data_IF_046366142011
#
_entry.id   IF_046366142011
#
_cell.length_a   1.000
_cell.length_b   1.000
_cell.length_c   1.000
_cell.angle_alpha   90.00
_cell.angle_beta   90.00
_cell.angle_gamma   90.00
#
_symmetry.space_group_name_H-M   'P 1'
#
loop_
_entity.id
_entity.type
_entity.pdbx_description
1 polymer ?
#
# COMPACT_ATOMS: atom_id res chain seq x y z
N UNK A 1 -29.09 -9.57 -7.28
CA UNK A 1 -28.73 -7.82 -7.84
C UNK A 1 -27.21 -8.12 -7.47
N UNK A 2 -26.02 -7.98 -8.47
CA UNK A 2 -24.87 -7.74 -8.27
C UNK A 2 -24.44 -6.45 -7.01
N UNK A 3 -23.61 -6.88 -6.54
CA UNK A 3 -23.48 -5.41 -5.33
C UNK A 3 -22.86 -4.83 -6.13
N UNK A 4 -23.01 -3.03 -5.87
CA UNK A 4 -22.14 -2.58 -6.85
C UNK A 4 -20.84 -2.37 -6.00
N UNK A 5 -19.95 -1.91 -7.08
CA UNK A 5 -18.28 -2.15 -6.87
C UNK A 5 -17.84 -0.76 -6.25
N UNK A 6 -17.97 -0.63 -4.97
CA UNK A 6 -17.51 0.61 -4.36
C UNK A 6 -16.25 0.90 -4.07
N UNK A 7 -15.69 1.65 -3.66
CA UNK A 7 -14.43 2.11 -2.63
C UNK A 7 -14.33 1.26 -1.88
N UNK A 8 -15.58 1.43 -0.48
CA UNK A 8 -15.40 0.78 0.53
C UNK A 8 -15.39 -1.01 -0.09
N UNK A 9 -16.36 -1.28 -0.29
CA UNK A 9 -16.30 -2.71 -0.69
C UNK A 9 -14.87 -3.35 -1.44
N UNK A 10 -13.90 -2.64 -2.21
CA UNK A 10 -12.57 -3.08 -2.45
C UNK A 10 -11.86 -3.01 -0.98
N UNK A 11 -11.78 -1.74 -0.16
CA UNK A 11 -11.26 -1.71 1.16
C UNK A 11 -11.27 -2.72 2.06
N UNK A 12 -12.72 -3.48 1.67
CA UNK A 12 -13.37 -4.18 2.66
C UNK A 12 -12.79 -6.03 2.53
N UNK A 13 -12.09 -5.82 0.92
CA UNK A 13 -12.16 -7.09 0.21
C UNK A 13 -11.60 -7.86 1.02
N UNK A 14 -10.44 -7.36 1.39
CA UNK A 14 -9.22 -8.58 1.97
C UNK A 14 -9.96 -8.90 3.66
N UNK A 15 -9.34 -10.67 3.91
CA UNK A 15 -9.56 -10.85 5.23
C UNK A 15 -8.38 -10.28 5.95
N UNK A 16 -7.52 -9.88 5.72
CA UNK A 16 -5.81 -9.39 6.50
C UNK A 16 -6.14 -7.63 6.88
N UNK A 17 -6.15 -7.88 7.87
CA UNK A 17 -6.25 -6.16 8.61
C UNK A 17 -5.52 -5.43 7.91
N UNK A 18 -3.73 -6.01 7.81
CA UNK A 18 -2.82 -5.69 7.41
C UNK A 18 -3.11 -4.39 6.15
N UNK A 19 -3.73 -5.82 4.95
CA UNK A 19 -4.13 -5.41 3.99
C UNK A 19 -5.25 -4.15 3.75
N UNK A 20 -6.06 -4.10 4.43
CA UNK A 20 -7.05 -3.20 4.85
C UNK A 20 -6.93 -2.15 5.08
N UNK A 21 -5.35 -1.90 5.99
CA UNK A 21 -5.15 -1.00 6.45
C UNK A 21 -3.99 0.20 4.97
N UNK A 22 -3.24 -1.11 4.24
CA UNK A 22 -2.82 -0.57 3.24
C UNK A 22 -3.60 0.25 2.45
N UNK A 23 -4.90 -0.42 1.81
CA UNK A 23 -5.87 0.05 0.70
C UNK A 23 -6.38 1.11 1.27
N UNK A 24 -6.76 1.34 2.61
CA UNK A 24 -6.90 2.54 3.26
C UNK A 24 -6.52 3.84 3.15
N UNK A 25 -4.99 3.42 3.36
CA UNK A 25 -3.37 4.55 3.04
C UNK A 25 -3.49 5.02 1.60
N UNK A 26 -3.87 4.05 0.51
CA UNK A 26 -4.09 4.19 -0.34
C UNK A 26 -5.27 5.16 -1.18
N UNK A 27 -6.55 5.18 -0.53
CA UNK A 27 -7.47 5.64 -1.06
C UNK A 27 -7.14 7.52 -0.37
N UNK A 28 -6.69 7.02 1.01
CA UNK A 28 -6.53 8.64 1.37
C UNK A 28 -5.62 9.29 0.49
N UNK A 29 -4.30 9.15 0.69
CA UNK A 29 -3.54 9.77 -0.82
C UNK A 29 -4.41 10.09 -1.79
N UNK A 30 -5.10 9.18 -2.51
CA UNK A 30 -5.47 9.62 -3.75
C UNK A 30 -6.61 10.58 -3.90
N UNK A 31 -7.41 10.73 -2.50
CA UNK A 31 -8.64 11.53 -2.43
C UNK A 31 -7.54 12.96 -2.03
N UNK A 32 -6.81 12.73 -1.38
CA UNK A 32 -5.89 14.46 -1.39
C UNK A 32 -5.00 14.83 -2.45
N UNK A 33 -4.36 13.85 -3.10
CA UNK A 33 -3.56 14.28 -4.33
C UNK A 33 -4.33 14.99 -5.29
N UNK A 34 -5.27 14.33 -5.25
CA UNK A 34 -6.22 14.56 -6.48
C UNK A 34 -7.78 15.92 -5.74
N UNK A 35 -7.09 16.29 -4.90
CA UNK A 35 -7.92 17.56 -3.72
C UNK A 35 -9.41 17.52 -3.96
N UNK A 36 -9.57 16.04 -3.86
CA UNK A 36 -11.10 15.59 -3.41
C UNK A 36 -11.22 15.89 -1.67
N UNK A 37 -10.42 16.07 -0.63
CA UNK A 37 -10.33 16.61 0.30
C UNK A 37 -8.96 17.35 0.52
N UNK A 38 -9.17 18.40 1.42
CA UNK A 38 -7.94 19.51 1.64
C UNK A 38 -7.17 18.33 2.29
N UNK A 39 -7.36 17.41 3.42
CA UNK A 39 -6.52 16.81 4.09
C UNK A 39 -7.22 15.50 4.66
N UNK A 40 -6.80 14.51 5.25
CA UNK A 40 -7.13 13.66 5.98
C UNK A 40 -6.41 13.77 7.59
N UNK A 41 -7.05 13.66 8.92
CA UNK A 41 -6.78 14.29 9.66
C UNK A 41 -6.32 12.30 10.14
N UNK A 42 -5.26 12.79 10.98
CA UNK A 42 -4.59 11.58 12.07
C UNK A 42 -5.37 10.80 12.79
N UNK A 43 -6.04 9.52 12.12
CA UNK A 43 -6.73 8.69 12.73
C UNK A 43 -6.36 8.08 13.90
N UNK A 44 -5.16 7.76 14.31
CA UNK A 44 -4.44 7.50 15.48
C UNK A 44 -5.16 7.73 16.57
N UNK A 45 -5.27 9.22 17.08
CA UNK A 45 -5.48 9.17 18.47
C UNK A 45 -7.35 9.26 18.46
N UNK A 46 -7.64 9.21 17.54
CA UNK A 46 -9.09 9.27 17.81
C UNK A 46 -9.81 7.62 18.69
N UNK A 47 -11.11 8.27 18.73
CA UNK A 47 -12.14 7.23 18.83
C UNK A 47 -12.77 6.46 17.68
N UNK A 48 -13.17 5.51 17.90
CA UNK A 48 -13.50 4.08 17.18
C UNK A 48 -14.84 5.21 16.29
N UNK A 49 -15.79 5.62 16.99
CA UNK A 49 -16.46 6.40 16.61
C UNK A 49 -16.08 7.99 15.01
N UNK A 50 -15.12 8.43 15.94
CA UNK A 50 -14.62 9.57 15.46
C UNK A 50 -13.66 8.83 13.84
N UNK A 51 -13.10 7.80 14.08
CA UNK A 51 -12.55 6.91 12.87
C UNK A 51 -13.69 6.61 11.75
N UNK A 52 -14.47 6.55 12.64
CA UNK A 52 -15.78 5.75 11.38
C UNK A 52 -16.36 6.89 10.53
N UNK A 53 -16.39 8.31 11.31
CA UNK A 53 -16.88 9.47 10.43
C UNK A 53 -16.05 10.19 9.67
N UNK A 54 -14.45 9.82 9.85
CA UNK A 54 -13.84 10.50 9.09
C UNK A 54 -12.92 9.67 7.77
N UNK A 55 -13.19 8.20 8.37
CA UNK A 55 -13.49 6.93 7.25
C UNK A 55 -15.06 7.02 5.93
N UNK A 56 -16.05 7.65 6.71
CA UNK A 56 -17.16 8.11 5.86
C UNK A 56 -17.14 8.91 5.01
N UNK A 57 -16.42 10.42 5.52
CA UNK A 57 -16.22 11.41 4.62
C UNK A 57 -14.83 10.88 3.69
N UNK A 58 -14.20 10.19 3.66
CA UNK A 58 -13.46 9.90 2.37
C UNK A 58 -13.82 8.67 1.65
N UNK A 59 -14.52 7.60 2.23
CA UNK A 59 -15.49 7.21 1.30
C UNK A 59 -16.14 8.27 -0.19
N UNK A 60 -16.94 8.69 0.80
CA UNK A 60 -17.99 9.84 -0.22
C UNK A 60 -17.07 10.44 -0.80
N UNK A 61 -16.17 11.20 -0.88
CA UNK A 61 -15.58 12.14 -0.89
C UNK A 61 -14.75 11.05 -2.49
N UNK A 62 -14.31 10.22 -2.32
CA UNK A 62 -13.58 8.89 -3.02
C UNK A 62 -14.81 8.55 -4.57
N UNK A 63 -16.12 8.57 -4.01
CA UNK A 63 -16.94 7.95 -4.59
C UNK A 63 -17.48 9.32 -5.64
N UNK A 64 -17.36 10.20 -5.56
CA UNK A 64 -17.31 11.70 -6.05
C UNK A 64 -16.08 11.75 -6.90
N UNK A 65 -15.05 11.25 -6.23
CA UNK A 65 -13.85 10.61 -7.70
C UNK A 65 -14.27 10.25 -9.23
N UNK A 66 -14.38 8.87 -8.26
CA UNK A 66 -15.11 7.63 -9.21
C UNK A 66 -16.06 8.44 -10.29
N UNK A 67 -16.92 9.44 -9.62
CA UNK A 67 -18.15 9.75 -10.58
C UNK A 67 -17.63 10.72 -11.72
N UNK A 68 -16.60 11.18 -11.25
CA UNK A 68 -15.85 11.89 -12.24
C UNK A 68 -14.74 11.50 -13.42
N UNK A 69 -14.39 10.15 -13.04
CA UNK A 69 -13.54 9.62 -13.51
C UNK A 69 -14.65 8.98 -14.88
N UNK A 70 -15.48 8.64 -14.45
CA UNK A 70 -16.57 7.64 -15.01
C UNK A 70 -17.36 8.69 -16.07
N UNK A 71 -17.45 9.71 -15.69
CA UNK A 71 -17.91 10.99 -16.82
C UNK A 71 -16.79 11.66 -17.50
N UNK A 72 -15.56 11.34 -17.40
CA UNK A 72 -14.46 12.07 -18.25
C UNK A 72 -14.11 13.29 -17.46
N UNK A 73 -14.77 13.96 -16.42
CA UNK A 73 -14.77 15.27 -15.86
C UNK A 73 -13.23 15.48 -15.46
N UNK A 74 -12.81 13.99 -15.12
CA UNK A 74 -11.46 14.08 -14.68
C UNK A 74 -10.72 12.98 -15.21
N UNK A 75 -9.25 13.05 -15.90
CA UNK A 75 -8.80 12.51 -16.59
C UNK A 75 -8.18 11.27 -15.82
N UNK A 76 -7.88 9.84 -15.94
CA UNK A 76 -7.86 8.79 -14.78
C UNK A 76 -6.75 8.41 -14.93
N UNK A 77 -5.41 8.86 -16.01
CA UNK A 77 -3.76 9.00 -15.50
C UNK A 77 -3.35 10.17 -14.88
N UNK A 78 -3.53 11.35 -15.38
CA UNK A 78 -3.51 12.32 -14.82
C UNK A 78 -4.18 12.49 -12.82
N UNK A 79 -5.11 11.41 -12.87
CA UNK A 79 -5.89 11.13 -11.49
C UNK A 79 -4.43 10.49 -10.62
N UNK A 80 -4.00 9.47 -11.15
CA UNK A 80 -2.69 8.66 -10.80
C UNK A 80 -1.65 9.80 -10.30
N UNK A 81 -1.32 10.35 -11.39
CA UNK A 81 0.01 11.31 -11.47
C UNK A 81 -0.37 12.57 -10.03
N UNK A 82 -1.35 12.76 -9.73
CA UNK A 82 -2.05 13.74 -8.80
C UNK A 82 -1.47 13.56 -7.69
N UNK A 83 -1.99 11.96 -7.23
CA UNK A 83 -1.84 11.49 -5.99
C UNK A 83 0.02 10.47 -6.04
N UNK A 84 0.28 10.77 -7.17
CA UNK A 84 2.06 10.73 -6.91
C UNK A 84 2.73 11.74 -6.75
N UNK A 85 2.42 12.90 -7.31
CA UNK A 85 3.38 14.28 -7.16
C UNK A 85 2.96 14.68 -5.52
N UNK A 86 2.03 14.74 -4.81
CA UNK A 86 1.31 14.75 -3.58
C UNK A 86 2.09 13.79 -2.87
N UNK A 87 2.26 12.77 -3.04
CA UNK A 87 3.21 11.71 -2.38
C UNK A 87 4.51 12.39 -2.25
N UNK A 88 5.25 12.51 -3.75
CA UNK A 88 6.48 12.85 -3.72
C UNK A 88 6.91 14.28 -3.15
N UNK A 89 5.87 15.48 -3.42
CA UNK A 89 6.15 16.47 -2.47
C UNK A 89 6.06 16.53 -0.82
N UNK A 90 5.33 15.25 -0.19
CA UNK A 90 5.64 14.91 0.91
C UNK A 90 6.89 14.13 1.54
N UNK A 91 7.80 13.95 0.53
CA UNK A 91 8.75 13.30 0.66
C UNK A 91 8.72 11.80 1.04
N UNK A 92 7.64 10.99 0.29
CA UNK A 92 7.34 9.66 0.51
C UNK A 92 8.74 8.94 -0.72
N UNK A 93 9.09 7.95 -0.10
CA UNK A 93 9.66 7.01 -0.74
C UNK A 93 9.65 6.12 -1.91
N UNK A 94 10.31 6.53 -3.17
CA UNK A 94 9.52 6.28 -4.38
C UNK A 94 9.24 4.39 -4.36
N UNK A 95 9.58 3.48 -3.58
CA UNK A 95 9.37 2.12 -3.33
C UNK A 95 7.73 2.16 -2.85
N UNK A 96 7.40 3.21 -1.91
CA UNK A 96 6.11 3.55 -1.31
C UNK A 96 5.19 3.83 -2.09
N UNK A 97 5.54 4.97 -3.68
CA UNK A 97 5.02 5.47 -3.89
C UNK A 97 4.74 4.34 -5.21
N UNK A 98 5.28 3.71 -5.59
CA UNK A 98 5.37 2.93 -6.58
C UNK A 98 4.29 1.34 -5.73
N UNK A 99 4.34 1.15 -4.97
CA UNK A 99 3.54 0.19 -4.24
C UNK A 99 1.79 0.99 -3.69
N UNK A 100 1.77 2.28 -3.88
CA UNK A 100 0.57 3.12 -3.70
C UNK A 100 -0.33 3.41 -5.60
N UNK A 101 1.23 3.42 -6.71
CA UNK A 101 0.24 3.63 -8.01
C UNK A 101 -0.03 2.48 -8.08
N UNK A 102 0.04 0.94 -8.14
CA UNK A 102 -0.29 0.08 -8.13
C UNK A 102 -1.15 -0.61 -7.27
N UNK A 103 -1.18 -0.19 -6.28
CA UNK A 103 -2.88 -0.25 -5.37
C UNK A 103 -4.29 0.14 -6.06
N UNK A 104 -3.56 1.54 -6.08
CA UNK A 104 -4.96 2.39 -7.17
C UNK A 104 -5.11 1.87 -8.61
N UNK A 105 -4.16 1.45 -9.06
CA UNK A 105 -4.72 0.80 -10.58
C UNK A 105 -5.45 -1.05 -10.72
N UNK A 106 -5.05 -1.17 -9.10
CA UNK A 106 -5.84 -2.65 -8.66
C UNK A 106 -7.35 -1.84 -8.47
N UNK A 107 -7.35 -0.91 -7.79
CA UNK A 107 -8.68 -0.34 -7.39
C UNK A 107 -9.16 0.05 -9.21
N UNK A 108 -9.06 0.76 -9.89
CA UNK A 108 -9.52 1.14 -10.48
C UNK A 108 -9.89 0.07 -11.80
N UNK A 109 -9.70 -1.23 -11.78
CA UNK A 109 -9.71 -1.84 -12.76
C UNK A 109 -10.32 -2.88 -12.09
N UNK A 110 -10.47 -3.10 -11.01
CA UNK A 110 -11.57 -3.54 -10.11
C UNK A 110 -13.03 -2.65 -10.05
N UNK A 111 -13.17 -1.25 -9.56
CA UNK A 111 -14.39 -0.55 -10.32
C UNK A 111 -14.67 -0.43 -11.84
N UNK A 112 -13.88 -1.36 -12.72
CA UNK A 112 -14.24 -1.06 -13.89
C UNK A 112 -13.89 0.49 -14.78
N UNK A 113 -13.24 1.08 -14.53
CA UNK A 113 -12.63 2.37 -15.02
C UNK A 113 -11.73 1.85 -16.25
N UNK A 114 -12.06 2.29 -17.33
CA UNK A 114 -11.40 1.71 -18.22
C UNK A 114 -9.48 1.71 -18.79
N UNK A 115 -8.35 0.95 -17.56
CA UNK A 115 -7.47 1.68 -17.84
C UNK A 115 -7.04 0.41 -19.19
N UNK A 116 -6.14 1.35 -20.00
CA UNK A 116 -5.10 0.42 -20.87
C UNK A 116 -3.96 0.36 -20.38
N UNK A 117 -3.08 -0.90 -20.72
CA UNK A 117 -2.18 -0.90 -20.08
C UNK A 117 -0.99 -0.21 -20.85
N UNK A 118 -0.61 0.34 -22.32
CA UNK A 118 0.21 1.34 -23.05
C UNK A 118 -0.17 2.79 -22.58
N UNK A 119 -1.18 3.22 -22.76
CA UNK A 119 -1.60 4.31 -21.86
C UNK A 119 -0.70 4.27 -20.71
N UNK A 120 -1.37 3.24 -19.57
CA UNK A 120 -0.70 3.58 -18.56
C UNK A 120 0.46 3.75 -18.41
N UNK A 121 1.41 3.26 -19.36
CA UNK A 121 2.96 2.82 -19.63
C UNK A 121 3.53 4.16 -20.23
N UNK A 122 2.47 5.03 -20.95
CA UNK A 122 3.17 6.51 -21.84
C UNK A 122 2.54 7.61 -20.84
N UNK A 123 1.32 7.99 -20.15
CA UNK A 123 0.38 8.95 -19.22
C UNK A 123 1.32 9.04 -18.21
N UNK A 124 1.83 7.70 -17.30
CA UNK A 124 1.65 7.65 -16.14
C UNK A 124 3.35 7.88 -16.02
N UNK A 125 3.62 8.83 -15.28
CA UNK A 125 5.24 8.88 -14.86
C UNK A 125 5.95 7.59 -14.29
N UNK A 126 7.02 7.00 -14.48
CA UNK A 126 7.66 6.45 -14.51
C UNK A 126 8.21 6.55 -13.06
N UNK A 127 8.43 5.70 -11.82
CA UNK A 127 9.10 5.42 -10.47
C UNK A 127 10.00 5.28 -10.59
N UNK A 128 10.88 5.70 -10.44
CA UNK A 128 12.25 5.18 -10.43
C UNK A 128 12.52 4.04 -8.46
N UNK A 129 11.63 2.93 -8.60
CA UNK A 129 11.37 2.21 -7.53
C UNK A 129 13.10 1.81 -7.86
N UNK A 130 14.12 2.06 -7.00
CA UNK A 130 14.98 1.41 -6.67
C UNK A 130 14.19 -0.03 -6.46
N UNK A 131 14.41 -1.29 -6.58
CA UNK A 131 14.67 -2.56 -6.33
C UNK A 131 15.57 -2.18 -5.07
N UNK A 132 15.67 -2.23 -4.22
CA UNK A 132 17.01 -2.51 -3.35
C UNK A 132 16.69 -4.00 -3.11
N UNK A 133 17.28 -4.48 -4.00
CA UNK A 133 17.53 -6.03 -3.88
C UNK A 133 18.66 -5.84 -2.93
N UNK A 134 18.28 -6.19 -1.40
CA UNK A 134 18.85 -6.70 -0.26
C UNK A 134 20.19 -8.17 -1.08
N UNK A 135 20.83 -7.49 -2.01
CA UNK A 135 21.75 -8.53 -2.47
C UNK A 135 22.85 -8.34 -1.25
N UNK A 136 22.48 -8.11 -0.02
CA UNK A 136 23.21 -8.09 1.38
C UNK A 136 23.26 -8.93 1.84
N UNK A 137 23.50 -10.58 0.71
CA UNK A 137 23.77 -11.75 1.91
C UNK A 137 24.88 -11.25 2.95
N UNK A 138 24.36 -12.18 4.30
CA UNK A 138 25.71 -12.05 5.09
C UNK A 138 26.42 -12.62 4.50
N UNK A 139 27.83 -12.56 4.76
CA UNK A 139 29.19 -13.08 4.40
C UNK A 139 29.09 -14.24 5.65
N UNK A 140 30.19 -15.09 5.14
CA UNK A 140 30.38 -16.18 5.64
C UNK A 140 30.68 -15.85 6.92
N UNK A 141 31.83 -14.88 7.11
CA UNK A 141 32.17 -14.26 8.48
C UNK A 141 31.52 -13.82 9.60
N UNK A 142 30.12 -13.06 8.69
CA UNK A 142 29.62 -12.17 9.20
C UNK A 142 28.35 -13.47 9.83
N UNK A 143 28.13 -14.43 9.70
CA UNK A 143 27.49 -15.53 9.86
C UNK A 143 28.39 -16.12 11.70
N UNK A 144 29.18 -16.11 11.04
CA UNK A 144 30.32 -17.19 11.55
C UNK A 144 30.29 -16.09 13.29
N UNK A 145 30.64 -14.91 12.94
CA UNK A 145 30.24 -13.76 14.17
C UNK A 145 28.87 -14.02 14.93
N UNK A 146 27.90 -13.86 14.35
CA UNK A 146 26.54 -14.06 14.95
C UNK A 146 26.35 -15.68 15.81
N UNK A 147 27.05 -16.42 14.95
CA UNK A 147 27.00 -17.68 15.55
C UNK A 147 28.20 -17.85 16.85
N UNK A 148 29.04 -17.21 17.35
CA UNK A 148 30.07 -16.92 18.21
C UNK A 148 29.77 -16.38 19.32
N UNK A 149 29.17 -15.32 18.77
CA UNK A 149 28.89 -14.16 20.27
C UNK A 149 27.17 -14.13 19.99
N UNK A 150 26.34 -14.68 19.56
CA UNK A 150 24.65 -14.77 19.95
C UNK A 150 24.44 -15.71 21.14
N UNK A 151 23.35 -15.33 22.11
CA UNK A 151 22.92 -16.43 22.84
C UNK A 151 22.27 -17.42 21.80
N UNK A 152 22.59 -19.04 23.00
CA UNK A 152 21.52 -20.13 22.33
C UNK A 152 20.96 -20.22 21.13
N UNK A 153 19.84 -19.39 21.71
CA UNK A 153 18.50 -19.06 21.30
C UNK A 153 18.76 -18.60 19.67
N UNK A 154 19.61 -17.42 19.66
CA UNK A 154 20.33 -17.04 18.11
C UNK A 154 21.46 -17.75 17.49
N UNK A 155 21.91 -18.36 17.91
CA UNK A 155 23.12 -19.40 17.43
C UNK A 155 21.86 -20.65 16.67
N UNK A 156 20.79 -21.41 17.33
CA UNK A 156 19.72 -22.26 16.94
C UNK A 156 19.09 -21.65 15.51
N UNK A 157 18.93 -20.32 15.73
CA UNK A 157 18.38 -19.75 15.28
C UNK A 157 18.65 -19.71 13.52
N UNK A 158 19.81 -18.47 13.70
CA UNK A 158 20.66 -18.40 12.65
C UNK A 158 21.54 -19.43 11.87
N UNK A 159 21.42 -20.39 12.79
CA UNK A 159 21.69 -21.75 11.99
C UNK A 159 20.97 -22.65 11.44
N UNK A 160 19.72 -22.73 11.99
CA UNK A 160 18.22 -22.71 11.12
C UNK A 160 18.04 -22.13 9.76
N UNK A 161 18.03 -20.78 10.23
CA UNK A 161 18.12 -20.16 8.47
C UNK A 161 18.83 -19.90 7.49
N UNK A 162 20.29 -20.26 8.10
CA UNK A 162 21.28 -20.37 7.02
C UNK A 162 20.79 -21.56 6.24
N UNK A 163 20.79 -22.75 6.66
CA UNK A 163 20.73 -24.59 6.41
C UNK A 163 19.37 -23.91 5.66
N UNK A 164 18.81 -23.86 5.88
CA UNK A 164 16.95 -23.86 5.02
C UNK A 164 16.37 -23.03 4.25
N UNK A 165 17.52 -21.87 4.48
CA UNK A 165 16.70 -20.40 3.60
C UNK A 165 15.23 -19.88 4.24
N UNK A 166 14.76 -20.47 5.53
CA UNK A 166 13.04 -19.80 5.85
C UNK A 166 13.70 -18.95 6.40
N UNK A 167 13.19 -17.91 6.11
CA UNK A 167 12.87 -16.34 6.15
C UNK A 167 12.19 -16.80 7.83
N UNK A 168 12.73 -16.27 9.36
CA UNK A 168 11.68 -16.60 10.55
C UNK A 168 11.08 -15.26 11.05
N UNK A 169 9.87 -15.58 9.69
CA UNK A 169 8.41 -14.50 10.39
C UNK A 169 8.59 -15.04 12.00
N UNK A 170 7.86 -13.76 12.80
CA UNK A 170 7.63 -14.15 14.01
C UNK A 170 6.08 -14.72 13.88
N UNK A 171 5.33 -15.92 13.36
CA UNK A 171 4.09 -16.69 13.46
C UNK A 171 3.99 -17.18 15.31
N UNK A 172 3.70 -16.13 15.95
CA UNK A 172 2.78 -16.45 16.89
C UNK A 172 1.94 -17.27 16.66
N UNK A 173 1.69 -18.45 16.36
CA UNK A 173 0.56 -19.68 15.91
C UNK A 173 0.68 -19.91 17.57
N UNK A 174 -0.36 -19.40 18.66
CA UNK A 174 -0.79 -20.23 19.48
C UNK A 174 -1.13 -21.56 19.19
N UNK A 175 -0.28 -22.49 20.05
CA UNK A 175 -0.74 -24.11 20.10
C UNK A 175 -1.63 -23.69 21.49
N UNK A 176 -3.34 -23.80 20.87
CA UNK A 176 -4.19 -24.49 22.00
C UNK A 176 -5.40 -24.11 21.10
#
# INVERSE_FOLDING_TARGET
MGSARTVKSWVELPTRVASVRQRKAVIRNWVVGNQFLVDVPDTHPLSEGEKEKVWQIVYEASERGVSGLRKGTTDLYQSINAMIDAMQDRGAAASTIFGHKFKLVKLFRYLKLGIDEDDLKQAVRPIDSSRVTDDKQPTREQIRNCILHGTTKQKAMISFMVSTGVESRRTERKLC
#
